data_IF_956256778296
#
_entry.id   IF_956256778296
#
_cell.length_a   1.000
_cell.length_b   1.000
_cell.length_c   1.000
_cell.angle_alpha   90.00
_cell.angle_beta   90.00
_cell.angle_gamma   90.00
#
_symmetry.space_group_name_H-M   'P 1'
#
loop_
_entity.id
_entity.type
_entity.pdbx_description
1 polymer ?
#
# COMPACT_ATOMS: atom_id res chain seq x y z
N UNK A 1 -11.10 24.07 -26.51
CA UNK A 1 -11.74 22.61 -26.41
C UNK A 1 -11.85 22.81 -25.12
N UNK A 2 -13.30 22.76 -23.94
CA UNK A 2 -13.51 22.68 -23.06
C UNK A 2 -13.37 21.42 -22.59
N UNK A 3 -12.48 21.26 -21.28
CA UNK A 3 -12.24 20.21 -20.57
C UNK A 3 -13.04 19.43 -20.28
N UNK A 4 -14.09 19.87 -20.00
CA UNK A 4 -14.60 18.96 -19.02
C UNK A 4 -15.93 18.36 -20.06
N UNK A 5 -16.01 19.04 -21.83
CA UNK A 5 -16.61 18.33 -22.40
C UNK A 5 -15.90 17.31 -23.23
N UNK A 6 -14.52 17.47 -23.33
CA UNK A 6 -13.25 15.86 -22.69
C UNK A 6 -13.47 15.43 -21.97
N UNK A 7 -13.39 15.10 -20.90
CA UNK A 7 -13.63 14.14 -19.96
C UNK A 7 -14.92 13.22 -20.10
N UNK A 8 -15.92 14.35 -20.31
CA UNK A 8 -17.46 13.37 -20.81
C UNK A 8 -17.73 13.05 -22.33
N UNK A 9 -17.03 13.18 -23.05
CA UNK A 9 -16.67 12.43 -23.92
C UNK A 9 -16.11 10.96 -23.94
N UNK A 10 -14.95 10.99 -23.09
CA UNK A 10 -14.28 10.31 -22.84
C UNK A 10 -14.68 8.98 -21.88
N UNK A 11 -15.66 9.62 -21.04
CA UNK A 11 -16.46 8.92 -20.28
C UNK A 11 -17.63 8.29 -20.80
N UNK A 12 -18.17 8.92 -21.93
CA UNK A 12 -19.15 7.96 -22.65
C UNK A 12 -18.97 6.89 -23.82
N UNK A 13 -17.71 7.06 -24.43
CA UNK A 13 -17.21 6.45 -25.21
C UNK A 13 -16.25 5.48 -24.40
N UNK A 14 -15.74 4.80 -23.09
CA UNK A 14 -15.41 4.11 -22.52
C UNK A 14 -16.63 3.26 -21.76
N UNK A 15 -17.76 3.68 -21.45
CA UNK A 15 -19.15 3.02 -21.06
C UNK A 15 -19.49 2.39 -22.00
N UNK A 16 -19.61 3.01 -23.41
CA UNK A 16 -20.18 2.67 -24.44
C UNK A 16 -19.09 1.09 -24.90
N UNK A 17 -18.07 1.06 -24.84
CA UNK A 17 -17.12 0.24 -25.08
C UNK A 17 -16.85 -1.09 -24.07
N UNK A 18 -17.53 -0.98 -22.73
CA UNK A 18 -17.95 -1.81 -21.10
C UNK A 18 -18.93 -2.40 -21.75
N UNK A 19 -20.20 -1.55 -22.29
CA UNK A 19 -21.17 -2.53 -22.67
C UNK A 19 -21.08 -3.33 -23.81
N UNK A 20 -20.35 -3.25 -24.08
CA UNK A 20 -20.26 -4.12 -25.71
C UNK A 20 -19.58 -5.40 -25.46
N UNK A 21 -20.02 -6.86 -25.31
CA UNK A 21 -18.75 -7.55 -24.65
C UNK A 21 -18.23 -8.22 -25.74
N UNK A 22 -18.48 -8.19 -26.89
CA UNK A 22 -18.07 -8.32 -28.45
C UNK A 22 -16.80 -7.76 -28.66
N UNK A 23 -16.38 -6.35 -28.21
CA UNK A 23 -15.56 -5.63 -28.15
C UNK A 23 -13.65 -6.46 -27.77
N UNK A 24 -13.03 -6.49 -28.51
CA UNK A 24 -11.87 -7.17 -28.63
C UNK A 24 -11.13 -6.47 -26.88
N UNK A 25 -9.98 -7.30 -25.98
CA UNK A 25 -9.18 -6.54 -25.06
C UNK A 25 -8.64 -5.41 -25.96
N UNK A 26 -8.27 -5.51 -27.47
CA UNK A 26 -7.21 -4.86 -28.07
C UNK A 26 -7.69 -3.36 -28.53
N UNK A 27 -9.40 -3.45 -28.59
CA UNK A 27 -10.28 -2.24 -28.62
C UNK A 27 -9.57 -0.62 -27.60
N UNK A 28 -8.93 0.36 -28.58
CA UNK A 28 -8.37 1.41 -27.68
C UNK A 28 -9.36 2.12 -26.81
N UNK A 29 -10.67 1.96 -26.98
CA UNK A 29 -11.63 2.42 -25.96
C UNK A 29 -11.02 2.14 -24.37
N UNK A 30 -10.85 0.91 -24.23
CA UNK A 30 -10.38 0.51 -22.88
C UNK A 30 -8.97 1.18 -22.56
N UNK A 31 -8.04 1.70 -23.23
CA UNK A 31 -7.34 3.14 -22.99
C UNK A 31 -7.58 3.99 -22.65
N UNK A 32 -8.38 4.74 -22.77
CA UNK A 32 -10.00 5.81 -22.25
C UNK A 32 -9.76 5.55 -20.89
N UNK A 33 -9.52 4.12 -20.10
CA UNK A 33 -9.93 4.21 -18.78
C UNK A 33 -8.56 5.11 -18.07
N UNK A 34 -7.67 4.73 -18.13
CA UNK A 34 -6.18 5.69 -17.97
C UNK A 34 -6.55 7.04 -18.33
N UNK A 35 -6.99 7.63 -19.15
CA UNK A 35 -7.00 8.89 -19.50
C UNK A 35 -8.43 9.65 -18.85
N UNK A 36 -9.27 8.70 -18.41
CA UNK A 36 -10.43 8.66 -17.38
C UNK A 36 -10.28 9.14 -16.09
N UNK A 37 -9.16 8.40 -15.39
CA UNK A 37 -8.70 8.09 -14.19
C UNK A 37 -7.85 9.54 -13.92
N UNK A 38 -6.75 9.30 -15.44
CA UNK A 38 -5.55 10.87 -14.82
C UNK A 38 -6.00 11.86 -14.79
N UNK A 39 -7.31 12.00 -15.35
CA UNK A 39 -8.51 13.10 -15.38
C UNK A 39 -8.23 14.03 -14.21
N UNK A 40 -8.55 13.10 -13.09
CA UNK A 40 -9.14 13.73 -11.41
C UNK A 40 -7.59 13.87 -10.88
N UNK A 41 -6.48 14.20 -11.24
CA UNK A 41 -5.00 14.40 -10.83
C UNK A 41 -5.42 15.93 -10.05
N UNK A 42 -5.86 16.98 -10.55
CA UNK A 42 -6.14 18.05 -9.90
C UNK A 42 -7.39 18.36 -9.33
N UNK A 43 -8.26 17.39 -9.36
CA UNK A 43 -9.33 17.95 -8.52
C UNK A 43 -9.70 17.24 -7.28
N UNK A 44 -10.17 18.33 -6.26
CA UNK A 44 -10.57 18.22 -4.97
C UNK A 44 -11.58 17.58 -4.47
N UNK A 45 -12.58 18.15 -5.38
CA UNK A 45 -13.76 17.43 -5.36
C UNK A 45 -14.03 15.65 -4.74
N UNK A 46 -15.14 15.34 -3.98
CA UNK A 46 -15.27 14.15 -3.81
C UNK A 46 -16.20 13.46 -5.15
N UNK A 47 -15.90 12.65 -5.48
CA UNK A 47 -16.32 11.35 -6.58
C UNK A 47 -17.48 11.63 -6.54
N UNK A 48 -18.14 11.96 -7.92
CA UNK A 48 -19.79 11.64 -8.47
C UNK A 48 -19.89 10.57 -8.48
N UNK A 49 -20.89 10.46 -8.00
CA UNK A 49 -21.84 8.89 -8.54
C UNK A 49 -21.99 8.11 -9.84
N UNK A 50 -21.85 8.99 -10.71
CA UNK A 50 -21.33 8.60 -12.20
C UNK A 50 -20.00 7.73 -12.54
N UNK A 51 -19.19 8.34 -11.89
CA UNK A 51 -18.04 8.43 -12.27
C UNK A 51 -17.49 7.35 -10.83
N UNK A 52 -18.09 6.86 -10.45
CA UNK A 52 -17.81 5.92 -8.78
C UNK A 52 -19.11 4.71 -9.42
N UNK A 53 -19.81 4.92 -10.48
CA UNK A 53 -20.02 3.98 -11.23
C UNK A 53 -19.34 2.73 -12.31
N UNK A 54 -19.12 3.72 -13.19
CA UNK A 54 -17.87 3.67 -13.82
C UNK A 54 -16.53 3.40 -13.47
N UNK A 55 -15.84 3.31 -12.34
CA UNK A 55 -14.75 2.63 -11.87
C UNK A 55 -15.02 1.59 -11.35
N UNK A 56 -16.22 1.38 -11.16
CA UNK A 56 -17.10 0.21 -10.70
C UNK A 56 -16.82 -1.18 -11.79
N UNK A 57 -17.09 -0.30 -12.83
CA UNK A 57 -17.33 -1.36 -14.13
C UNK A 57 -15.84 -1.69 -14.70
N UNK A 58 -14.96 -0.55 -14.74
CA UNK A 58 -13.25 -0.45 -14.74
C UNK A 58 -12.85 -1.60 -14.10
N UNK A 59 -13.01 -1.87 -12.83
CA UNK A 59 -12.56 -2.55 -11.73
C UNK A 59 -12.72 -3.66 -12.20
N UNK A 60 -14.15 -4.20 -12.70
CA UNK A 60 -14.72 -5.50 -12.88
C UNK A 60 -14.19 -5.84 -14.32
N UNK A 61 -14.31 -5.43 -15.10
CA UNK A 61 -13.82 -5.81 -16.07
C UNK A 61 -12.39 -5.99 -16.88
N UNK A 62 -11.93 -7.13 -17.23
CA UNK A 62 -10.90 -8.23 -17.14
C UNK A 62 -10.12 -7.16 -18.34
N UNK A 63 -10.84 -6.93 -19.64
CA UNK A 63 -10.43 -6.14 -20.94
C UNK A 63 -9.46 -5.06 -20.52
N UNK A 64 -10.31 -4.10 -19.31
CA UNK A 64 -9.21 -3.17 -18.59
C UNK A 64 -7.78 -3.54 -18.58
N UNK A 65 -7.01 -3.74 -19.05
CA UNK A 65 -5.43 -3.62 -18.75
C UNK A 65 -4.94 -3.17 -17.47
N UNK A 66 -4.80 -2.17 -17.38
CA UNK A 66 -3.85 -0.97 -16.83
C UNK A 66 -4.98 -0.13 -16.13
N UNK A 67 -4.01 0.19 -14.52
CA UNK A 67 -4.67 1.10 -13.72
C UNK A 67 -3.98 2.05 -13.68
N UNK A 68 -3.22 2.72 -14.43
CA UNK A 68 -2.84 3.71 -14.41
C UNK A 68 -3.43 4.72 -13.92
N UNK A 69 -3.34 6.62 -13.53
CA UNK A 69 -4.94 7.10 -12.85
C UNK A 69 -5.37 6.19 -12.17
N UNK A 70 -5.26 4.94 -11.57
CA UNK A 70 -6.20 4.76 -10.62
C UNK A 70 -6.02 5.44 -8.85
N UNK A 71 -4.68 5.97 -8.78
CA UNK A 71 -3.93 6.32 -7.22
C UNK A 71 -5.10 7.87 -7.84
N UNK A 72 -5.26 8.54 -8.97
CA UNK A 72 -5.69 10.05 -8.75
C UNK A 72 -7.13 9.80 -8.61
N UNK A 73 -7.74 9.00 -9.07
CA UNK A 73 -9.15 9.50 -8.86
C UNK A 73 -9.45 8.31 -7.58
N UNK A 74 -8.71 7.46 -6.89
CA UNK A 74 -9.09 6.85 -5.45
C UNK A 74 -9.11 8.10 -4.51
N UNK A 75 -8.49 8.77 -4.53
CA UNK A 75 -8.26 9.96 -3.16
C UNK A 75 -9.47 10.77 -3.08
N UNK A 76 -10.54 10.76 -4.75
CA UNK A 76 -11.64 11.22 -4.68
C UNK A 76 -12.84 10.44 -3.56
N UNK A 77 -12.35 9.21 -4.00
CA UNK A 77 -13.53 8.25 -2.82
C UNK A 77 -13.75 8.83 -1.69
N UNK A 78 -14.61 8.75 -1.10
CA UNK A 78 -15.11 8.72 0.12
C UNK A 78 -16.16 8.08 0.41
N UNK A 79 -16.68 7.69 2.07
CA UNK A 79 -17.49 7.01 2.25
C UNK A 79 -16.94 5.44 2.12
N UNK A 80 -17.81 4.25 2.03
CA UNK A 80 -17.94 3.31 1.97
C UNK A 80 -17.16 2.71 0.56
N UNK A 81 -16.19 1.97 0.82
CA UNK A 81 -15.03 1.91 -0.29
C UNK A 81 -15.21 0.05 -0.37
N UNK A 82 -15.97 -0.35 0.53
CA UNK A 82 -15.82 -2.11 0.52
C UNK A 82 -15.56 -2.63 -1.15
N UNK A 83 -16.88 -2.32 -1.84
CA UNK A 83 -16.74 -2.13 -3.35
C UNK A 83 -15.22 -2.82 -4.35
N UNK A 84 -14.80 -1.61 -3.98
CA UNK A 84 -13.46 -1.13 -4.95
C UNK A 84 -12.35 -1.84 -4.51
N UNK A 85 -12.45 -1.92 -2.51
CA UNK A 85 -11.57 -2.86 -1.96
C UNK A 85 -11.28 -4.53 -2.54
N UNK A 86 -12.86 -4.96 -2.83
CA UNK A 86 -13.00 -6.49 -2.86
C UNK A 86 -12.71 -6.42 -4.55
N UNK A 87 -13.12 -6.03 -5.14
CA UNK A 87 -12.81 -5.90 -6.67
C UNK A 87 -11.45 -5.53 -7.18
N UNK A 88 -10.58 -5.12 -6.44
CA UNK A 88 -8.76 -4.62 -6.91
C UNK A 88 -8.76 -6.05 -5.95
N UNK A 89 -8.96 -6.70 -4.75
CA UNK A 89 -8.37 -7.43 -4.20
C UNK A 89 -8.37 -8.77 -5.10
N UNK A 90 -9.46 -9.13 -5.74
CA UNK A 90 -10.18 -10.05 -6.52
C UNK A 90 -9.31 -10.68 -8.07
N UNK A 91 -9.10 -8.62 -8.59
CA UNK A 91 -8.76 -8.75 -9.93
C UNK A 91 -6.89 -9.43 -9.45
N UNK A 92 -6.27 -9.04 -8.37
CA UNK A 92 -4.74 -8.77 -7.79
C UNK A 92 -4.84 -10.54 -7.89
N UNK A 93 -5.88 -10.80 -7.40
CA UNK A 93 -5.75 -12.53 -7.08
C UNK A 93 -6.46 -13.58 -8.20
N UNK A 94 -6.83 -13.00 -8.94
CA UNK A 94 -7.00 -13.86 -10.11
C UNK A 94 -5.70 -13.89 -11.11
N UNK A 95 -4.70 -12.60 -11.40
CA UNK A 95 -3.70 -11.98 -11.97
C UNK A 95 -2.88 -13.26 -11.60
N UNK A 96 -2.48 -14.14 -12.95
CA UNK A 96 -1.24 -14.81 -13.37
C UNK A 96 0.12 -14.21 -12.66
N UNK A 97 0.08 -12.85 -13.12
CA UNK A 97 1.41 -12.01 -12.79
C UNK A 97 1.14 -11.11 -11.37
N UNK A 98 1.80 -11.27 -10.12
CA UNK A 98 1.32 -10.77 -9.46
C UNK A 98 2.12 -8.91 -8.79
N UNK A 99 3.04 -9.56 -9.61
CA UNK A 99 3.87 -8.20 -9.85
C UNK A 99 3.62 -7.55 -10.53
N UNK A 100 2.95 -7.57 -11.76
CA UNK A 100 2.36 -6.60 -12.65
C UNK A 100 1.28 -6.53 -11.90
N UNK A 101 0.58 -7.24 -11.93
CA UNK A 101 -0.97 -6.61 -11.14
C UNK A 101 -1.14 -6.01 -9.86
N UNK A 102 0.11 -5.41 -9.36
CA UNK A 102 0.42 -4.86 -8.01
C UNK A 102 -0.17 -3.88 -7.85
N UNK A 103 -0.32 -2.83 -8.91
CA UNK A 103 -0.68 -1.35 -8.98
C UNK A 103 -2.14 -1.24 -8.98
N UNK A 104 -3.04 -2.40 -9.28
CA UNK A 104 -4.70 -2.21 -8.84
C UNK A 104 -4.68 -2.62 -7.14
N UNK A 105 -4.02 -3.17 -6.66
CA UNK A 105 -4.38 -3.02 -5.12
C UNK A 105 -3.79 -1.86 -4.46
N UNK A 106 -2.18 -1.41 -4.78
CA UNK A 106 -1.38 -0.46 -3.97
C UNK A 106 -2.13 1.11 -4.54
N UNK A 107 -3.09 1.01 -5.67
CA UNK A 107 -3.72 2.46 -5.47
C UNK A 107 -4.87 2.76 -4.53
N UNK A 108 -5.34 1.53 -3.81
CA UNK A 108 -6.23 1.81 -2.71
C UNK A 108 -5.57 1.93 -1.34
N UNK A 109 -4.37 2.21 -1.43
CA UNK A 109 -3.78 3.09 -0.48
C UNK A 109 -3.85 4.48 0.21
N UNK A 110 -4.69 4.80 -0.99
CA UNK A 110 -5.38 5.94 -0.80
C UNK A 110 -6.56 6.91 -0.23
N UNK A 111 -7.40 5.96 -0.27
CA UNK A 111 -8.67 5.55 0.59
C UNK A 111 -8.87 6.01 1.92
N UNK A 112 -9.66 6.70 2.69
CA UNK A 112 -10.18 7.22 3.41
C UNK A 112 -9.50 6.83 4.50
N UNK A 113 -8.82 6.93 6.01
CA UNK A 113 -8.54 6.48 7.23
C UNK A 113 -9.63 5.88 7.80
N UNK A 114 -9.59 4.10 7.81
CA UNK A 114 -10.64 3.49 8.67
C UNK A 114 -11.18 2.92 7.38
N UNK A 115 -10.75 2.77 6.00
CA UNK A 115 -11.50 2.25 5.01
C UNK A 115 -11.24 0.16 5.24
N UNK A 116 -9.86 0.35 6.41
CA UNK A 116 -9.71 -1.22 5.98
C UNK A 116 -9.56 -1.45 7.64
N UNK A 117 -10.51 -0.91 8.02
CA UNK A 117 -10.86 -1.42 9.64
C UNK A 117 -11.41 -2.62 9.75
N UNK A 118 -12.23 -3.16 8.86
CA UNK A 118 -13.32 -4.23 8.35
C UNK A 118 -12.63 -5.17 7.43
N UNK A 119 -11.21 -5.73 7.46
CA UNK A 119 -10.77 -6.66 6.41
C UNK A 119 -11.59 -7.82 5.36
N UNK A 120 -11.46 -7.79 4.22
CA UNK A 120 -12.64 -8.56 3.65
C UNK A 120 -11.85 -9.76 3.16
N UNK A 121 -12.66 -10.67 2.71
CA UNK A 121 -12.25 -12.46 2.70
C UNK A 121 -10.76 -12.05 1.67
N UNK A 122 -11.08 -11.16 0.56
CA UNK A 122 -10.29 -11.43 -0.26
C UNK A 122 -8.58 -10.75 0.19
N UNK A 123 -9.07 -9.70 0.81
CA UNK A 123 -7.76 -9.16 1.41
C UNK A 123 -6.76 -9.84 2.49
N UNK A 124 -7.98 -10.69 3.06
CA UNK A 124 -7.39 -11.78 3.90
C UNK A 124 -6.56 -12.96 3.42
N UNK A 125 -7.18 -13.74 2.23
CA UNK A 125 -6.70 -14.15 0.97
C UNK A 125 -5.12 -13.69 0.56
N UNK A 126 -5.09 -12.51 0.41
CA UNK A 126 -3.94 -11.83 0.11
C UNK A 126 -2.62 -11.85 0.86
N UNK A 127 -2.81 -11.84 2.35
CA UNK A 127 -2.30 -11.53 3.47
C UNK A 127 -1.84 -12.80 3.89
N UNK A 128 -2.49 -14.08 3.50
CA UNK A 128 -2.30 -15.37 3.91
C UNK A 128 -0.93 -16.17 3.25
N UNK A 129 -0.38 -15.68 2.52
CA UNK A 129 0.29 -16.32 1.86
C UNK A 129 1.46 -14.75 1.39
N UNK A 130 2.68 -15.34 2.28
CA UNK A 130 3.70 -14.33 1.79
C UNK A 130 4.29 -14.13 0.38
N UNK A 131 4.10 -14.76 -0.46
CA UNK A 131 4.23 -14.79 -1.93
C UNK A 131 3.42 -14.14 -2.91
N UNK A 132 2.22 -13.80 -2.10
CA UNK A 132 1.42 -13.27 -2.63
C UNK A 132 1.28 -11.69 -1.69
N UNK A 133 1.11 -11.76 -0.34
CA UNK A 133 1.06 -10.19 -0.04
C UNK A 133 2.21 -9.76 -0.24
N UNK A 134 3.80 -9.87 -0.85
CA UNK A 134 4.90 -9.17 -0.68
C UNK A 134 4.35 -8.02 -2.01
N UNK A 135 3.25 -8.22 -2.78
CA UNK A 135 4.05 -6.83 -3.79
C UNK A 135 2.01 -5.95 -4.00
N UNK A 136 1.39 -6.62 -2.43
CA UNK A 136 0.61 -5.74 -2.08
C UNK A 136 0.74 -4.84 -0.50
N UNK A 137 2.02 -4.14 -0.96
CA UNK A 137 2.50 -3.23 -0.15
C UNK A 137 1.62 -2.23 0.47
N UNK A 138 0.84 -1.48 -0.40
CA UNK A 138 -0.52 -0.83 0.17
C UNK A 138 -1.22 -1.57 1.48
N UNK A 139 -1.82 -2.78 0.88
CA UNK A 139 -2.47 -3.25 1.98
C UNK A 139 -2.15 -3.95 3.21
N UNK A 140 -0.63 -4.11 3.36
CA UNK A 140 -0.03 -4.19 4.12
C UNK A 140 -0.02 -3.18 5.07
N UNK A 141 0.59 -1.99 4.92
CA UNK A 141 0.23 -0.30 5.07
C UNK A 141 -0.66 -0.15 6.17
N UNK A 142 -2.35 -0.79 5.60
CA UNK A 142 -3.44 -0.40 5.96
C UNK A 142 -3.84 -0.92 7.09
N UNK A 143 -3.32 -2.30 7.14
CA UNK A 143 -3.40 -3.35 8.37
C UNK A 143 -3.57 -2.44 9.59
N UNK A 144 -2.76 -1.11 9.72
CA UNK A 144 -3.13 -0.29 10.93
C UNK A 144 -4.06 0.18 11.29
N UNK A 145 -5.11 0.14 10.03
CA UNK A 145 -6.50 0.52 10.43
C UNK A 145 -7.01 0.09 11.14
N UNK A 146 -6.83 -1.13 11.83
CA UNK A 146 -7.38 -2.15 12.29
C UNK A 146 -7.22 -2.06 14.04
N UNK A 147 -6.24 -1.34 14.05
CA UNK A 147 -5.25 -1.15 15.68
C UNK A 147 -4.10 -2.28 16.25
N UNK A 148 -4.39 -2.93 17.13
CA UNK A 148 -3.96 -3.90 17.97
C UNK A 148 -4.10 -4.94 17.32
N UNK A 149 -5.58 -5.23 16.54
CA UNK A 149 -6.13 -6.39 16.24
C UNK A 149 -5.33 -6.63 14.53
N UNK A 150 -4.31 -5.91 13.89
CA UNK A 150 -3.98 -6.36 13.16
C UNK A 150 -2.18 -6.65 13.75
N UNK A 151 -1.97 -6.68 14.91
CA UNK A 151 -0.51 -6.83 15.25
C UNK A 151 -0.21 -8.48 14.97
N UNK A 152 -1.19 -9.54 15.39
CA UNK A 152 -0.93 -11.02 14.84
C UNK A 152 -0.39 -11.09 13.49
N UNK A 153 -1.21 -10.24 12.42
CA UNK A 153 -0.84 -10.69 10.84
C UNK A 153 0.43 -9.95 10.83
N UNK A 154 0.43 -8.53 11.17
CA UNK A 154 1.49 -8.09 10.68
C UNK A 154 3.23 -8.71 11.39
N UNK A 155 3.22 -9.14 12.51
CA UNK A 155 4.47 -9.98 12.90
C UNK A 155 4.32 -11.34 12.67
N UNK A 156 3.30 -11.73 12.01
CA UNK A 156 3.81 -13.35 11.14
C UNK A 156 4.20 -12.69 9.91
N UNK A 157 3.87 -11.70 8.87
CA UNK A 157 4.57 -11.36 7.71
C UNK A 157 5.37 -10.96 7.76
N UNK A 158 6.10 -10.38 9.36
CA UNK A 158 7.37 -9.73 9.32
C UNK A 158 8.67 -10.92 9.64
N UNK A 159 7.83 -12.38 10.59
CA UNK A 159 8.38 -13.29 10.71
C UNK A 159 8.88 -14.28 9.41
N UNK A 160 7.63 -14.33 7.89
CA UNK A 160 7.61 -14.93 6.96
C UNK A 160 8.94 -14.05 5.98
N UNK A 161 8.78 -13.06 6.05
CA UNK A 161 9.39 -12.12 5.30
C UNK A 161 11.32 -12.09 5.93
N UNK A 162 11.25 -12.26 7.27
CA UNK A 162 12.77 -12.34 7.70
C UNK A 162 13.42 -13.83 6.61
N UNK A 163 12.55 -14.99 6.77
CA UNK A 163 13.27 -16.00 6.30
C UNK A 163 13.29 -16.42 5.16
N UNK A 164 12.27 -15.27 4.42
CA UNK A 164 12.19 -16.13 2.81
C UNK A 164 13.78 -15.43 2.13
N UNK A 165 14.16 -16.16 1.34
CA UNK A 165 15.51 -15.78 0.62
C UNK A 165 15.02 -14.83 -0.76
N UNK A 166 16.34 -14.11 -0.53
CA UNK A 166 16.42 -12.99 -1.23
C UNK A 166 16.41 -12.66 -2.83
N UNK A 167 17.37 -13.92 -3.42
CA UNK A 167 17.41 -14.72 -4.79
C UNK A 167 16.21 -14.91 -5.32
N UNK A 168 15.56 -15.89 -4.57
CA UNK A 168 14.06 -16.25 -5.07
C UNK A 168 13.22 -15.24 -5.28
N UNK A 169 12.70 -14.50 -3.97
CA UNK A 169 11.80 -13.80 -4.41
C UNK A 169 12.21 -12.08 -4.18
N UNK A 170 13.12 -11.73 -4.76
CA UNK A 170 13.43 -10.78 -5.35
C UNK A 170 13.86 -9.68 -4.02
N UNK A 171 15.08 -9.51 -3.75
CA UNK A 171 16.02 -8.25 -2.73
C UNK A 171 15.04 -6.92 -2.66
N UNK A 172 13.87 -6.32 -3.91
CA UNK A 172 13.57 -4.80 -3.70
C UNK A 172 12.00 -5.39 -2.95
N UNK A 173 11.96 -5.84 -3.62
CA UNK A 173 10.23 -6.48 -3.47
C UNK A 173 9.88 -7.14 -1.88
N UNK A 174 11.06 -7.73 -0.98
CA UNK A 174 10.69 -7.81 0.15
C UNK A 174 11.44 -7.01 1.07
N UNK A 175 11.90 -6.52 0.71
CA UNK A 175 12.58 -4.71 0.87
C UNK A 175 11.05 -4.24 1.59
N UNK A 176 10.64 -3.74 0.00
CA UNK A 176 9.38 -2.80 0.38
C UNK A 176 8.12 -3.78 1.11
N UNK A 177 8.16 -4.83 0.88
CA UNK A 177 6.93 -5.55 2.18
C UNK A 177 7.30 -5.35 3.66
N UNK A 178 8.29 -5.69 4.00
CA UNK A 178 9.25 -5.20 5.06
C UNK A 178 8.75 -3.82 5.60
N UNK A 179 9.24 -3.21 4.79
CA UNK A 179 8.84 -1.57 4.88
C UNK A 179 7.38 -1.33 5.08
N UNK A 180 6.67 -1.92 4.51
CA UNK A 180 4.66 -1.60 4.79
C UNK A 180 4.83 -2.56 5.81
N UNK A 181 5.17 -3.34 6.28
CA UNK A 181 4.85 -4.20 8.01
C UNK A 181 5.46 -3.12 9.33
N UNK A 182 6.57 -2.48 8.75
CA UNK A 182 6.97 -1.04 9.35
C UNK A 182 5.85 -0.60 9.51
N UNK A 183 5.75 0.62 8.53
CA UNK A 183 4.58 1.69 8.44
C UNK A 183 3.14 0.63 9.33
N UNK A 184 2.93 -0.24 9.18
CA UNK A 184 1.96 -0.53 9.47
C UNK A 184 1.99 -0.69 11.25
N UNK A 185 3.24 -0.91 11.98
CA UNK A 185 2.97 -1.01 13.00
C UNK A 185 3.06 0.69 13.51
N UNK A 186 3.73 1.13 12.54
CA UNK A 186 3.92 2.72 12.93
C UNK A 186 2.73 3.26 13.09
N UNK A 187 1.08 2.94 12.54
CA UNK A 187 0.35 3.46 12.45
C UNK A 187 -0.32 2.77 13.41
N UNK A 188 -0.22 1.54 14.08
CA UNK A 188 -0.94 1.37 15.39
C UNK A 188 -0.06 1.77 16.75
N UNK A 189 0.99 2.48 16.40
CA UNK A 189 2.13 3.45 17.40
C UNK A 189 2.03 2.29 18.71
N UNK A 190 1.77 3.34 20.12
CA UNK A 190 2.20 3.12 21.29
C UNK A 190 1.49 1.27 21.62
N UNK A 191 0.07 1.46 21.20
CA UNK A 191 -0.57 0.27 21.32
C UNK A 191 0.26 -0.66 21.09
N UNK A 192 1.20 -1.08 20.19
CA UNK A 192 1.76 -2.14 19.86
C UNK A 192 3.21 -2.36 20.31
N UNK A 193 3.24 -1.22 21.23
CA UNK A 193 5.06 -1.22 22.05
C UNK A 193 5.12 -3.09 22.66
N UNK A 194 4.19 -3.81 23.18
CA UNK A 194 4.04 -5.02 23.96
C UNK A 194 5.01 -6.05 22.65
N UNK A 195 4.61 -5.95 21.17
CA UNK A 195 5.74 -6.63 20.26
C UNK A 195 6.90 -6.16 19.79
N UNK A 196 7.45 -5.27 21.18
CA UNK A 196 8.42 -4.27 20.33
C UNK A 196 9.85 -5.38 20.63
N UNK A 197 9.85 -6.10 21.88
CA UNK A 197 11.27 -7.14 22.05
C UNK A 197 11.11 -8.38 20.89
N UNK A 198 10.23 -8.34 20.14
CA UNK A 198 10.16 -9.37 18.64
C UNK A 198 10.64 -8.76 17.54
N UNK A 199 10.28 -7.30 17.55
CA UNK A 199 10.65 -6.72 16.16
C UNK A 199 11.79 -6.45 16.47
N UNK A 200 13.07 -6.02 17.45
CA UNK A 200 14.13 -5.76 17.97
C UNK A 200 14.97 -7.23 17.82
N UNK A 201 14.52 -8.71 18.28
CA UNK A 201 14.97 -9.79 17.78
C UNK A 201 14.63 -10.50 16.10
N UNK A 202 13.70 -10.04 15.84
CA UNK A 202 13.93 -10.01 14.34
C UNK A 202 14.95 -9.62 13.16
N UNK A 203 14.80 -7.96 13.84
CA UNK A 203 15.91 -6.67 13.20
C UNK A 203 17.41 -7.62 13.77
N UNK A 204 17.87 -8.58 14.19
CA UNK A 204 18.92 -8.87 14.60
C UNK A 204 19.08 -10.49 13.67
N UNK A 205 18.43 -10.80 13.24
CA UNK A 205 18.26 -11.73 12.86
C UNK A 205 19.00 -11.78 11.31
N UNK A 206 19.82 -12.75 11.02
CA UNK A 206 20.74 -12.51 9.55
C UNK A 206 19.60 -12.47 8.61
N UNK A 207 18.36 -12.84 8.35
CA UNK A 207 16.79 -12.25 7.18
C UNK A 207 16.80 -11.15 7.31
N UNK A 208 16.82 -10.33 8.34
CA UNK A 208 16.46 -8.67 8.48
C UNK A 208 17.47 -8.17 8.53
N UNK A 209 18.90 -8.59 9.19
CA UNK A 209 19.65 -7.56 9.40
C UNK A 209 20.56 -6.70 8.24
N UNK A 210 20.61 -7.97 7.03
CA UNK A 210 21.01 -6.97 6.42
C UNK A 210 20.43 -5.77 5.31
N UNK A 211 18.82 -6.01 5.74
CA UNK A 211 17.74 -4.93 5.11
C UNK A 211 18.06 -4.05 5.77
N UNK A 212 18.11 -4.11 7.17
CA UNK A 212 17.91 -2.88 8.54
C UNK A 212 19.16 -2.22 8.34
N UNK A 213 20.55 -2.95 8.69
CA UNK A 213 21.87 -2.20 8.68
C UNK A 213 21.72 -1.10 7.28
N UNK A 214 21.80 -1.53 5.96
CA UNK A 214 21.97 -1.51 4.42
C UNK A 214 20.70 -0.21 4.26
N UNK A 215 19.41 -0.58 4.63
CA UNK A 215 18.53 0.09 3.94
C UNK A 215 17.37 1.46 4.45
N UNK A 216 17.58 1.04 5.85
CA UNK A 216 16.45 1.47 6.61
C UNK A 216 16.65 1.48 8.15
N UNK A 217 17.82 1.81 8.84
CA UNK A 217 18.44 1.64 10.25
C UNK A 217 17.67 2.98 10.99
N UNK A 218 17.24 3.85 10.54
CA UNK A 218 16.34 5.41 11.10
C UNK A 218 15.20 5.02 11.02
N UNK A 219 14.94 4.64 10.40
CA UNK A 219 13.18 4.05 9.86
C UNK A 219 12.57 3.31 10.93
N UNK A 220 13.51 2.21 11.11
CA UNK A 220 13.43 1.30 11.84
C UNK A 220 13.65 1.44 13.64
N UNK A 221 14.79 2.46 13.28
CA UNK A 221 14.63 3.01 15.05
C UNK A 221 13.63 3.58 15.35
N UNK A 222 13.22 4.56 14.32
CA UNK A 222 12.03 5.45 14.34
C UNK A 222 10.18 4.62 14.96
N UNK A 223 10.50 3.60 14.43
CA UNK A 223 9.56 2.70 14.58
C UNK A 223 9.40 2.07 16.42
N UNK A 224 11.12 1.86 16.72
CA UNK A 224 11.28 1.15 18.22
C UNK A 224 11.19 2.29 18.90
N UNK A 225 11.55 3.62 18.68
CA UNK A 225 11.05 4.75 19.41
C UNK A 225 9.36 4.77 20.07
N UNK A 226 8.96 4.79 18.56
CA UNK A 226 7.14 4.55 18.51
C UNK A 226 6.52 3.65 19.28
N UNK A 227 7.27 2.72 19.78
CA UNK A 227 6.88 1.18 20.19
C UNK A 227 7.56 1.36 21.80
N UNK A 228 8.12 2.48 22.54
CA UNK A 228 8.15 2.92 23.75
C UNK A 228 9.95 2.66 23.70
N UNK A 229 10.88 2.27 23.06
CA UNK A 229 12.34 2.37 23.02
C UNK A 229 12.75 3.85 23.33
N UNK A 230 13.73 4.30 24.73
CA UNK A 230 14.07 5.48 24.82
C UNK A 230 15.37 5.88 23.53
N UNK A 231 15.29 7.36 23.31
CA UNK A 231 16.05 7.74 21.99
C UNK A 231 17.08 7.81 22.58
N UNK A 232 17.68 8.23 23.86
CA UNK A 232 18.88 8.08 24.32
C UNK A 232 20.06 6.94 23.92
N UNK A 233 18.78 5.83 24.19
CA UNK A 233 19.49 4.40 24.01
C UNK A 233 20.01 4.29 22.78
N UNK A 234 19.57 4.40 21.74
CA UNK A 234 19.90 4.29 20.58
C UNK A 234 21.45 5.01 20.30
N UNK A 235 22.21 3.71 19.57
CA UNK A 235 23.37 4.08 18.61
C UNK A 235 23.68 4.18 17.43
N UNK A 236 24.14 5.50 16.91
CA UNK A 236 24.31 5.54 15.35
C UNK A 236 24.82 4.41 15.12
N UNK A 237 24.80 3.60 13.88
CA UNK A 237 25.34 2.62 13.21
C UNK A 237 26.89 3.31 12.59
N UNK A 238 27.52 2.23 12.22
CA UNK A 238 28.37 2.83 12.21
C UNK A 238 29.49 3.40 10.31
N UNK A 239 28.24 2.25 9.70
CA UNK A 239 28.10 2.76 8.33
C UNK A 239 27.07 3.97 8.08
N UNK A 240 26.84 5.00 9.19
CA UNK A 240 26.53 6.16 8.84
C UNK A 240 27.40 7.57 9.42
N UNK A 241 27.21 8.50 8.67
CA UNK A 241 28.22 9.59 8.73
C UNK A 241 27.16 10.39 10.39
N UNK A 242 28.03 11.33 10.68
CA UNK A 242 27.93 12.55 11.82
C UNK A 242 27.90 11.42 13.15
N UNK A 243 27.31 12.48 14.32
CA UNK A 243 27.39 12.30 15.81
C UNK A 243 26.12 11.14 15.71
N UNK A 244 26.22 10.64 17.42
CA UNK A 244 25.07 9.75 17.65
C UNK A 244 23.98 10.76 18.25
N UNK A 245 24.68 12.00 18.76
CA UNK A 245 23.44 13.24 19.30
C UNK A 245 23.04 13.63 17.65
N UNK A 246 23.58 13.78 16.58
CA UNK A 246 22.46 14.49 15.37
C UNK A 246 21.74 12.96 14.55
N UNK A 247 22.57 11.54 15.22
CA UNK A 247 21.57 10.55 14.78
C UNK A 247 19.82 10.28 15.66
N UNK A 248 20.57 10.43 16.89
CA UNK A 248 19.37 10.54 17.42
C UNK A 248 18.31 11.86 17.23
N UNK A 249 18.70 12.96 17.29
CA UNK A 249 17.77 13.99 17.08
C UNK A 249 17.23 13.49 15.72
N UNK A 250 17.52 12.95 14.66
CA UNK A 250 17.46 12.96 13.09
C UNK A 250 15.91 11.24 13.59
N UNK A 251 16.44 10.65 14.39
CA UNK A 251 15.46 9.10 14.86
C UNK A 251 14.13 9.75 15.87
N UNK A 252 14.53 11.04 16.27
CA UNK A 252 13.33 11.88 17.36
C UNK A 252 12.20 12.40 16.20
N UNK A 253 12.81 13.39 15.49
CA UNK A 253 12.24 13.88 14.72
C UNK A 253 11.15 13.18 13.63
N UNK A 254 11.39 11.73 13.42
CA UNK A 254 10.64 11.10 12.86
C UNK A 254 9.73 10.48 13.24
N UNK A 255 10.00 9.64 14.65
CA UNK A 255 9.55 9.39 15.81
C UNK A 255 7.97 10.24 15.89
N UNK A 256 7.97 11.60 15.80
CA UNK A 256 7.44 12.82 16.42
C UNK A 256 6.46 12.98 15.08
N UNK A 257 6.68 12.56 13.60
CA UNK A 257 6.43 13.15 12.88
C UNK A 257 5.12 12.31 12.65
N UNK A 258 3.48 12.67 12.74
CA UNK A 258 2.00 12.08 12.82
C UNK A 258 2.87 10.98 11.14
N UNK A 259 1.97 10.15 11.57
CA UNK A 259 2.42 8.95 10.52
C UNK A 259 0.57 9.36 9.34
N UNK A 260 0.88 9.73 8.29
CA UNK A 260 -0.05 9.83 7.14
C UNK A 260 -0.69 9.47 6.01
N UNK A 261 -1.21 8.20 5.69
CA UNK A 261 -1.30 7.02 4.81
C UNK A 261 -1.63 7.46 3.89
N UNK A 262 -1.71 8.58 3.44
CA UNK A 262 -1.73 9.52 1.68
C UNK A 262 -0.14 9.50 1.64
N UNK A 263 0.36 9.46 2.49
CA UNK A 263 1.55 10.19 2.41
C UNK A 263 2.70 9.62 2.29
N UNK A 264 3.11 8.72 3.27
CA UNK A 264 3.72 7.49 4.20
C UNK A 264 3.41 5.74 4.17
#
# INVERSE_FOLDING_TARGET
MDIEAAKTRTREELARALDDPLKPVSDPAFALANQWMDSFRANDQPLGESDRRLLVRILEDPRVRSSDGLWAIIKQVDGDSADLRRLAASRYLAATDKKEARHWINALAGLPVGAYADPLPEERAILADPAVSRFATGLIKRQGDRGVDAVPDLLRLLREYSVYDPGKYGFSDLTAATDAVRSGFRRIGPAASFVRPEIEQLLASPGLEYRYKTLGPEEWDALLVVLGTPVETLTKPENRSGTDARYRERVAKRAARPYDPRRD
#
